data_IF_948526484203
#
_entry.id   IF_948526484203
#
_cell.length_a   1.000
_cell.length_b   1.000
_cell.length_c   1.000
_cell.angle_alpha   90.00
_cell.angle_beta   90.00
_cell.angle_gamma   90.00
#
_symmetry.space_group_name_H-M   'P 1'
#
loop_
_entity.id
_entity.type
_entity.pdbx_description
1 polymer ?
#
# COMPACT_ATOMS: atom_id res chain seq x y z
N UNK A 1 -13.50 15.13 17.65
CA UNK A 1 -12.38 13.90 17.96
C UNK A 1 -11.86 13.39 16.95
N UNK A 2 -10.37 12.98 17.23
CA UNK A 2 -9.10 12.65 16.21
C UNK A 2 -9.84 11.26 15.60
N UNK A 3 -9.79 10.63 13.94
CA UNK A 3 -9.94 9.27 13.47
C UNK A 3 -9.19 8.69 13.81
N UNK A 4 -7.78 8.56 14.00
CA UNK A 4 -6.30 8.12 14.26
C UNK A 4 -6.65 7.52 15.75
N UNK A 5 -6.61 6.18 16.55
CA UNK A 5 -6.68 5.92 17.39
C UNK A 5 -4.93 5.86 17.89
N UNK A 6 -4.24 5.10 16.63
CA UNK A 6 -3.01 5.16 17.09
C UNK A 6 -1.81 5.20 15.75
N UNK A 7 -0.77 5.78 15.97
CA UNK A 7 0.44 5.85 15.39
C UNK A 7 1.00 4.86 15.43
N UNK A 8 2.02 4.61 14.49
CA UNK A 8 2.99 3.25 14.18
C UNK A 8 3.88 3.82 12.90
N UNK A 9 5.12 3.03 13.12
CA UNK A 9 6.09 3.12 12.49
C UNK A 9 6.02 1.86 11.18
N UNK A 10 5.74 1.87 10.16
CA UNK A 10 5.94 0.77 9.18
C UNK A 10 7.31 0.32 8.32
N UNK A 11 8.06 -0.45 8.32
CA UNK A 11 9.44 -0.43 7.03
C UNK A 11 8.60 -0.86 6.32
N UNK A 12 9.24 -0.26 5.30
CA UNK A 12 8.26 -0.26 3.26
C UNK A 12 9.64 0.00 2.33
N UNK A 13 9.98 -0.92 1.89
CA UNK A 13 11.28 -0.94 1.07
C UNK A 13 12.69 -0.11 1.56
N UNK A 14 12.87 -0.65 2.88
CA UNK A 14 13.61 -0.09 3.63
C UNK A 14 13.92 1.76 4.28
N UNK A 15 12.72 2.09 3.62
CA UNK A 15 12.04 3.43 4.34
C UNK A 15 11.25 2.91 5.12
N UNK A 16 10.52 3.89 6.44
CA UNK A 16 10.11 3.83 7.18
C UNK A 16 8.79 5.05 6.98
N UNK A 17 7.46 4.30 7.35
CA UNK A 17 6.39 5.67 7.02
C UNK A 17 5.79 5.47 8.19
N UNK A 18 5.08 6.34 8.74
CA UNK A 18 4.10 6.78 9.54
C UNK A 18 2.58 5.87 9.00
N UNK A 19 2.11 5.50 9.73
CA UNK A 19 1.18 4.65 9.48
C UNK A 19 -0.28 4.99 10.67
N UNK A 20 -1.20 4.79 10.45
CA UNK A 20 -2.39 5.52 11.27
C UNK A 20 -3.43 4.31 11.34
N UNK A 21 -3.71 3.65 12.47
CA UNK A 21 -4.57 3.15 13.34
C UNK A 21 -6.12 3.73 13.50
N UNK A 22 -7.02 3.36 12.44
CA UNK A 22 -8.57 4.40 13.05
C UNK A 22 -9.52 3.71 13.50
N UNK A 23 -10.26 4.18 13.37
CA UNK A 23 -11.77 3.65 14.10
C UNK A 23 -12.45 2.54 13.55
N UNK A 24 -11.71 2.59 12.11
CA UNK A 24 -12.58 1.18 12.15
C UNK A 24 -12.06 0.51 12.04
N UNK A 25 -10.87 0.25 12.46
CA UNK A 25 -9.80 -0.82 12.87
C UNK A 25 -8.95 -1.44 11.70
N UNK A 26 -8.78 -0.47 11.00
CA UNK A 26 -7.59 -0.90 9.98
C UNK A 26 -6.60 -0.02 9.80
N UNK A 27 -5.77 -0.38 9.54
CA UNK A 27 -4.52 0.56 9.37
C UNK A 27 -3.93 1.35 8.06
N UNK A 28 -4.12 2.28 7.91
CA UNK A 28 -3.67 3.31 6.77
C UNK A 28 -2.40 3.86 6.16
N UNK A 29 -1.77 4.05 4.91
CA UNK A 29 -1.12 4.37 4.44
C UNK A 29 -0.67 6.11 4.23
N UNK A 30 -0.20 6.88 4.34
CA UNK A 30 -0.14 7.93 4.25
C UNK A 30 0.58 8.06 2.57
N UNK A 31 -0.35 8.16 1.68
CA UNK A 31 0.07 8.06 0.30
C UNK A 31 1.17 9.17 -0.46
N UNK A 32 1.69 10.43 0.51
CA UNK A 32 2.81 10.90 0.07
C UNK A 32 4.01 9.84 0.54
N UNK A 33 4.01 9.63 1.76
CA UNK A 33 4.90 8.86 2.22
C UNK A 33 4.97 7.68 1.56
N UNK A 34 4.43 6.76 1.02
CA UNK A 34 4.83 5.48 0.35
C UNK A 34 5.07 6.05 -1.06
N UNK A 35 4.46 6.88 -1.76
CA UNK A 35 5.21 6.83 -3.23
C UNK A 35 6.62 8.01 -2.81
N UNK A 36 6.99 8.67 -1.73
CA UNK A 36 8.51 9.26 -2.05
C UNK A 36 9.45 8.22 -1.39
N UNK A 37 8.95 6.98 -0.52
CA UNK A 37 9.85 5.85 -0.17
C UNK A 37 10.21 5.04 -1.20
N UNK A 38 9.58 5.21 -2.30
CA UNK A 38 9.80 4.15 -3.83
C UNK A 38 10.51 5.73 -4.74
N UNK A 39 10.99 6.80 -4.32
CA UNK A 39 11.36 7.68 -5.01
C UNK A 39 10.44 8.30 -6.20
N UNK A 40 9.16 8.03 -5.93
CA UNK A 40 7.89 8.52 -7.07
C UNK A 40 7.18 9.88 -6.73
N UNK A 41 6.98 10.64 -7.61
CA UNK A 41 6.18 11.79 -7.11
C UNK A 41 5.00 11.54 -6.70
N UNK A 42 4.30 12.56 -5.72
CA UNK A 42 3.14 12.50 -4.30
C UNK A 42 1.78 12.34 -5.69
N UNK A 43 2.09 14.00 -6.52
CA UNK A 43 0.59 14.42 -6.89
C UNK A 43 0.17 13.47 -8.38
N UNK A 44 0.96 12.47 -9.41
CA UNK A 44 0.80 12.09 -10.17
C UNK A 44 0.11 10.75 -9.66
N UNK A 45 1.17 10.29 -8.73
CA UNK A 45 0.45 9.09 -8.20
C UNK A 45 -0.98 9.21 -7.23
N UNK A 46 -1.56 9.97 -6.40
CA UNK A 46 -2.66 10.45 -5.95
C UNK A 46 -3.50 10.90 -6.95
N UNK A 47 -3.29 11.43 -8.21
CA UNK A 47 -4.15 11.34 -9.33
C UNK A 47 -3.99 10.13 -9.70
N UNK A 48 -3.78 9.47 -10.18
CA UNK A 48 -4.18 7.76 -10.43
C UNK A 48 -4.90 7.05 -9.33
N UNK A 49 -4.73 7.35 -7.86
CA UNK A 49 -5.18 6.21 -6.58
C UNK A 49 -6.62 7.36 -7.29
N UNK A 50 -7.32 8.45 -7.88
CA UNK A 50 -8.44 8.64 -7.50
C UNK A 50 -9.15 8.46 -8.42
N UNK A 51 -8.77 8.01 -9.59
CA UNK A 51 -9.20 7.63 -10.84
C UNK A 51 -9.67 6.12 -11.07
N UNK A 52 -8.97 5.14 -10.07
CA UNK A 52 -8.51 3.69 -9.56
C UNK A 52 -10.23 3.63 -9.11
N UNK A 53 -11.23 2.68 -9.64
CA UNK A 53 -12.65 2.42 -8.93
C UNK A 53 -12.27 1.34 -7.70
N UNK A 54 -11.24 0.76 -7.78
CA UNK A 54 -11.08 -0.04 -6.23
C UNK A 54 -10.46 1.21 -5.47
N UNK A 55 -9.31 1.42 -5.51
CA UNK A 55 -8.24 2.32 -4.11
C UNK A 55 -9.37 3.60 -4.14
N UNK A 56 -9.91 4.20 -5.09
CA UNK A 56 -9.90 5.48 -5.14
C UNK A 56 -11.31 5.94 -3.84
N UNK A 57 -12.28 4.84 -3.61
CA UNK A 57 -13.18 5.29 -2.80
C UNK A 57 -12.66 4.89 -1.41
N UNK A 58 -11.52 4.43 -1.46
CA UNK A 58 -10.89 4.05 -0.26
C UNK A 58 -10.29 5.25 0.72
N UNK A 59 -9.97 6.22 -0.35
CA UNK A 59 -9.01 7.49 0.51
C UNK A 59 -9.83 7.97 1.43
N UNK A 60 -8.88 8.53 2.39
CA UNK A 60 -9.66 9.51 3.34
C UNK A 60 -8.67 10.42 3.62
N UNK A 61 -8.78 11.43 3.85
CA UNK A 61 -8.33 12.29 4.71
C UNK A 61 -8.11 12.24 5.84
N UNK A 62 -7.36 12.44 6.90
CA UNK A 62 -7.16 12.58 8.51
C UNK A 62 -5.68 13.49 8.44
N UNK A 63 -6.36 13.44 9.90
CA UNK A 63 -5.41 14.85 10.61
C UNK A 63 -4.59 14.05 11.65
N UNK A 64 -3.46 14.09 11.40
CA UNK A 64 -2.38 13.49 12.46
C UNK A 64 -2.27 14.27 14.03
N UNK A 65 -2.01 13.41 14.73
CA UNK A 65 -1.33 14.44 15.86
C UNK A 65 -0.13 15.04 15.77
N UNK A 66 -0.02 16.01 16.46
CA UNK A 66 1.35 16.25 16.16
C UNK A 66 2.18 15.28 16.68
N UNK A 67 3.98 15.36 16.28
CA UNK A 67 5.22 14.26 16.74
C UNK A 67 5.04 14.45 18.43
N UNK A 68 5.53 13.32 18.89
CA UNK A 68 5.35 13.08 20.35
C UNK A 68 6.57 13.66 21.00
N UNK A 69 6.60 14.33 21.63
CA UNK A 69 7.38 15.68 22.25
C UNK A 69 7.44 16.97 21.63
N UNK A 70 6.10 17.56 20.97
CA UNK A 70 6.11 18.66 20.86
C UNK A 70 4.51 19.21 20.84
N UNK A 71 4.61 20.27 21.95
CA UNK A 71 3.16 20.75 22.63
C UNK A 71 1.80 21.15 21.34
N UNK A 72 1.12 20.46 21.82
CA UNK A 72 -0.09 20.35 20.98
C UNK A 72 -0.81 22.01 20.92
N UNK A 73 0.11 23.34 21.39
CA UNK A 73 -0.28 24.30 21.15
C UNK A 73 0.06 25.03 20.10
N UNK A 74 1.36 24.37 19.62
CA UNK A 74 2.27 25.15 18.61
C UNK A 74 1.94 24.32 17.03
N UNK A 75 1.26 23.46 16.58
CA UNK A 75 1.37 22.71 15.35
C UNK A 75 0.74 21.55 15.29
N UNK A 76 -1.29 21.56 14.80
CA UNK A 76 -1.68 21.18 13.94
C UNK A 76 -1.27 20.97 12.71
N UNK A 77 -0.83 19.55 12.54
CA UNK A 77 -0.20 18.71 10.79
C UNK A 77 -1.26 18.94 10.17
N UNK A 78 -1.01 19.20 9.04
CA UNK A 78 -2.07 19.26 7.46
C UNK A 78 -2.60 18.03 7.52
N UNK A 79 -3.76 18.41 7.55
CA UNK A 79 -4.73 16.76 6.65
C UNK A 79 -3.02 16.20 5.31
N UNK A 80 -3.64 14.86 5.89
CA UNK A 80 -2.75 14.29 5.40
C UNK A 80 -3.86 13.24 4.13
N UNK A 81 -3.53 12.40 2.83
CA UNK A 81 -4.59 11.74 1.99
C UNK A 81 -3.94 10.36 2.61
N UNK A 82 -4.52 8.99 2.85
CA UNK A 82 -4.18 8.22 3.32
C UNK A 82 -5.33 7.29 2.61
N UNK A 83 -4.96 5.68 2.84
CA UNK A 83 -5.50 4.56 2.26
C UNK A 83 -5.08 3.44 3.03
N UNK A 84 -5.95 2.21 2.71
CA UNK A 84 -6.19 1.42 3.93
C UNK A 84 -4.68 -0.08 3.89
N UNK A 85 -3.99 0.19 4.32
CA UNK A 85 -2.86 -0.63 4.34
C UNK A 85 -3.13 -2.02 3.06
N UNK A 86 -3.72 -2.54 3.57
CA UNK A 86 -4.52 -3.97 2.44
C UNK A 86 -4.51 -3.59 1.22
N UNK A 87 -4.47 -2.26 0.41
CA UNK A 87 -4.52 -1.57 -1.06
C UNK A 87 -3.21 -1.75 -1.61
N UNK A 88 -2.41 -2.01 -0.59
CA UNK A 88 -0.81 -1.65 -0.99
C UNK A 88 -0.01 -2.68 -1.80
N UNK A 89 -0.67 -3.58 -1.82
CA UNK A 89 -0.30 -4.85 -2.98
C UNK A 89 -1.40 -4.15 -4.52
N UNK A 90 -1.74 -4.20 -4.43
CA UNK A 90 -2.76 -3.80 -5.31
C UNK A 90 -2.45 -2.27 -6.49
N UNK A 91 -2.15 -1.16 -5.17
CA UNK A 91 -1.22 0.19 -5.99
C UNK A 91 0.23 -0.33 -6.16
N UNK A 92 0.67 -1.09 -5.82
CA UNK A 92 2.69 -1.66 -6.06
C UNK A 92 1.93 -2.23 -7.34
N UNK A 93 1.10 -3.45 -7.85
CA UNK A 93 1.15 -3.65 -8.64
C UNK A 93 1.38 -2.92 -10.09
N UNK A 94 0.26 -1.72 -10.06
CA UNK A 94 0.30 -0.78 -10.84
C UNK A 94 1.55 0.40 -11.21
N UNK A 95 2.21 0.34 -10.25
CA UNK A 95 3.42 1.20 -9.97
C UNK A 95 4.51 1.24 -11.63
N UNK A 96 4.59 1.93 -12.36
CA UNK A 96 5.32 2.24 -13.50
C UNK A 96 6.98 1.48 -12.94
N UNK A 97 7.61 0.51 -13.04
CA UNK A 97 9.39 -0.07 -12.25
C UNK A 97 10.30 0.83 -13.55
N UNK A 98 9.72 1.47 -14.65
CA UNK A 98 10.90 2.25 -15.17
C UNK A 98 11.14 3.63 -14.27
N UNK A 99 10.07 4.12 -14.13
CA UNK A 99 10.40 5.23 -12.55
C UNK A 99 11.06 5.23 -11.81
N UNK A 100 11.78 3.91 -11.02
CA UNK A 100 12.30 3.42 -9.81
C UNK A 100 13.47 3.83 -9.92
N UNK A 101 14.24 4.01 -8.97
CA UNK A 101 15.36 4.08 -8.77
C UNK A 101 15.93 2.54 -9.12
N UNK A 102 17.17 2.25 -10.05
CA UNK A 102 17.87 1.32 -10.24
C UNK A 102 17.26 -0.28 -9.05
N UNK A 103 18.30 0.52 -7.78
CA UNK A 103 17.99 -0.65 -6.78
C UNK A 103 16.49 -0.71 -5.87
N UNK A 104 15.78 0.13 -6.14
CA UNK A 104 14.06 -0.38 -5.96
C UNK A 104 13.41 -1.18 -6.59
N UNK A 105 14.04 -0.93 -7.97
CA UNK A 105 13.73 -1.68 -9.54
C UNK A 105 13.28 -3.24 -8.80
N UNK A 106 14.24 -3.62 -8.72
CA UNK A 106 14.31 -5.09 -8.37
C UNK A 106 14.23 -5.24 -7.47
N UNK A 107 13.93 -4.31 -6.11
CA UNK A 107 12.69 -5.26 -4.57
C UNK A 107 11.57 -5.37 -5.51
N UNK A 108 11.04 -3.93 -6.28
CA UNK A 108 9.56 -3.56 -6.41
C UNK A 108 9.49 -4.87 -7.41
N UNK A 109 10.36 -5.56 -8.14
CA UNK A 109 9.94 -6.28 -9.32
C UNK A 109 9.82 -7.69 -8.58
N UNK A 110 10.38 -8.00 -7.43
CA UNK A 110 10.54 -9.24 -6.27
C UNK A 110 8.67 -9.28 -5.73
N UNK A 111 8.81 -8.42 -5.20
CA UNK A 111 7.64 -8.29 -4.51
C UNK A 111 6.58 -8.49 -5.49
N UNK A 112 5.87 -7.70 -7.06
CA UNK A 112 5.03 -7.80 -7.96
C UNK A 112 4.99 -9.70 -8.60
N UNK A 113 6.42 -9.95 -8.24
CA UNK A 113 6.50 -11.66 -9.21
C UNK A 113 5.71 -12.60 -7.70
N UNK A 114 6.15 -11.99 -6.33
CA UNK A 114 5.63 -12.43 -5.36
C UNK A 114 3.92 -12.56 -5.52
N UNK A 115 3.44 -11.24 -5.85
CA UNK A 115 1.99 -11.23 -5.26
C UNK A 115 1.73 -11.63 -6.58
N UNK A 116 2.10 -11.89 -7.61
CA UNK A 116 1.25 -12.60 -8.88
C UNK A 116 1.43 -13.89 -8.47
N UNK A 117 2.54 -14.65 -7.59
CA UNK A 117 2.24 -15.96 -7.35
C UNK A 117 1.44 -16.26 -6.50
N UNK A 118 0.84 -15.60 -5.48
CA UNK A 118 -0.05 -15.24 -4.40
C UNK A 118 -1.31 -15.31 -4.81
N UNK A 119 -1.10 -14.36 -6.07
CA UNK A 119 -2.62 -14.16 -6.87
C UNK A 119 -2.96 -15.66 -7.57
N UNK A 120 -1.89 -16.01 -7.92
CA UNK A 120 -2.37 -17.80 -8.35
C UNK A 120 -2.34 -18.57 -7.30
N UNK A 121 -1.94 -18.85 -6.45
CA UNK A 121 -2.05 -19.95 -5.18
C UNK A 121 -3.46 -19.46 -4.98
N UNK A 122 -4.07 -18.21 -4.74
CA UNK A 122 -5.21 -18.09 -3.88
C UNK A 122 -6.43 -18.32 -5.28
N UNK A 123 -6.40 -18.27 -6.88
CA UNK A 123 -7.56 -18.21 -7.60
C UNK A 123 -6.94 -19.47 -8.52
N UNK A 124 -6.07 -19.94 -8.65
CA UNK A 124 -6.17 -21.19 -9.21
C UNK A 124 -7.27 -21.96 -9.30
N UNK A 125 -7.45 -22.88 -8.04
CA UNK A 125 -9.01 -23.33 -8.47
C UNK A 125 -10.01 -22.92 -9.10
N UNK A 126 -10.29 -21.31 -8.93
CA UNK A 126 -11.32 -20.86 -9.93
C UNK A 126 -10.83 -20.63 -11.31
N UNK A 127 -9.84 -21.31 -12.02
CA UNK A 127 -9.41 -21.30 -13.36
C UNK A 127 -8.66 -22.43 -13.44
N UNK A 128 -8.57 -23.35 -13.07
CA UNK A 128 -7.85 -24.64 -13.69
C UNK A 128 -9.41 -25.79 -13.59
N UNK A 129 -9.31 -26.10 -14.53
CA UNK A 129 -10.30 -27.50 -15.21
C UNK A 129 -10.07 -28.78 -13.93
N UNK A 130 -10.96 -28.82 -13.36
CA UNK A 130 -11.22 -30.20 -12.52
C UNK A 130 -10.02 -31.04 -13.48
N UNK A 131 -10.17 -31.40 -14.36
CA UNK A 131 -9.12 -32.88 -15.17
C UNK A 131 -7.70 -32.16 -15.04
N UNK A 132 -7.18 -30.76 -15.18
CA UNK A 132 -6.10 -30.38 -15.06
C UNK A 132 -5.37 -30.71 -13.86
N UNK A 133 -6.02 -30.49 -12.41
CA UNK A 133 -5.78 -30.43 -11.53
C UNK A 133 -5.68 -31.72 -11.19
N UNK A 134 -6.04 -32.85 -11.45
CA UNK A 134 -5.97 -33.80 -11.37
C UNK A 134 -4.68 -34.41 -12.07
N UNK A 135 -3.95 -33.71 -13.21
CA UNK A 135 -3.02 -34.14 -13.39
C UNK A 135 -1.38 -33.37 -13.30
N UNK A 136 -1.87 -32.20 -12.83
CA UNK A 136 -0.80 -31.47 -11.53
C UNK A 136 -0.45 -32.17 -10.39
N UNK A 137 -1.73 -32.91 -10.16
CA UNK A 137 -1.53 -33.42 -8.56
C UNK A 137 -1.05 -35.14 -8.10
N UNK A 138 -1.21 -35.86 -9.94
CA UNK A 138 -0.60 -37.19 -9.94
C UNK A 138 1.16 -36.80 -10.59
N UNK A 139 2.00 -37.67 -9.70
CA UNK A 139 3.36 -37.64 -10.03
C UNK A 139 3.06 -38.68 -11.74
N UNK A 140 4.31 -38.10 -12.23
CA UNK A 140 4.53 -39.10 -13.91
C UNK A 140 5.26 -40.19 -13.12
#
# INVERSE_FOLDING_TARGET
MSDILKVFTLELFENYVESFLLRDGELYLPVRQVAEALGLTFSPQLRRMKRDPVIGPTLRKVNPPPPEGESSWGGRRSAVVVFPLRYLPGWLMGVEVSRLEPELRERVLAYKREIAQLGWIAFQERFLPPEVREWMTTPG
#
